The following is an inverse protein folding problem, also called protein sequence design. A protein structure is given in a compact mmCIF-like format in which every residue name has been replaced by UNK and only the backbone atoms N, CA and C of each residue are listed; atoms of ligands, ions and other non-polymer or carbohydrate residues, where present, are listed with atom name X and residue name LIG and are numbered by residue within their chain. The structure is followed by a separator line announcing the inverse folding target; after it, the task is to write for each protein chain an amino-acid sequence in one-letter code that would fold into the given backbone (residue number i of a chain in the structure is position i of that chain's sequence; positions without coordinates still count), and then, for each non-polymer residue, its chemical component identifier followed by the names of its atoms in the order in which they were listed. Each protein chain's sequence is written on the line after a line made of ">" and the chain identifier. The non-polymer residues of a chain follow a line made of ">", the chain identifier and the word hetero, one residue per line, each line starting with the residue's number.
data_IF_007959657296
#
_entry.id   IF_007959657296
#
_cell.length_a   1.000
_cell.length_b   1.000
_cell.length_c   1.000
_cell.angle_alpha   90.00
_cell.angle_beta   90.00
_cell.angle_gamma   90.00
#
_symmetry.space_group_name_H-M   'P 1'
#
loop_
_entity.id
_entity.type
_entity.pdbx_description
1 polymer ?
#
# COMPACT_ATOMS: atom_id res chain seq x y z
N UNK A 1 12.13 -0.98 -13.56
CA UNK A 1 11.78 -0.74 -11.65
C UNK A 1 10.57 -1.46 -11.50
N UNK A 2 10.18 -2.51 -10.46
CA UNK A 2 8.66 -2.73 -10.17
C UNK A 2 7.82 -1.62 -9.08
N UNK A 3 6.79 -1.28 -9.97
CA UNK A 3 6.17 -0.29 -8.91
C UNK A 3 5.19 -1.19 -7.88
N UNK A 4 5.19 -0.72 -6.60
CA UNK A 4 4.38 -0.85 -5.30
C UNK A 4 3.35 -0.25 -4.81
N UNK A 5 1.73 -0.17 -4.81
CA UNK A 5 1.00 0.37 -4.16
C UNK A 5 0.79 -0.03 -2.89
N UNK A 6 0.17 0.85 -1.83
CA UNK A 6 -0.15 1.14 -0.84
C UNK A 6 -2.30 1.94 -0.37
N UNK A 7 -2.67 1.57 0.29
CA UNK A 7 -3.79 1.89 0.59
C UNK A 7 -3.86 2.67 1.77
N UNK A 8 -3.92 3.99 2.14
CA UNK A 8 -4.37 4.36 3.74
C UNK A 8 -5.88 4.90 3.78
N UNK A 9 -6.56 4.21 4.78
CA UNK A 9 -7.85 4.78 5.18
C UNK A 9 -7.45 5.61 5.92
N UNK A 10 -8.99 6.12 6.09
CA UNK A 10 -9.13 7.52 6.90
C UNK A 10 -9.06 6.59 8.24
N UNK A 11 -9.20 7.78 9.62
CA UNK A 11 -9.65 7.47 10.86
C UNK A 11 -10.34 6.23 10.87
N UNK A 12 -10.29 5.38 11.93
CA UNK A 12 -11.29 4.36 12.14
C UNK A 12 -11.63 4.51 13.99
N UNK A 13 -13.07 4.62 13.95
CA UNK A 13 -12.79 5.28 15.65
C UNK A 13 -12.86 4.17 16.51
N UNK A 14 -13.00 2.96 16.14
CA UNK A 14 -13.06 1.38 16.90
C UNK A 14 -11.03 1.57 17.12
N UNK A 15 -10.38 1.74 16.29
CA UNK A 15 -8.85 1.62 16.43
C UNK A 15 -8.27 3.19 17.33
N UNK A 16 -8.86 4.20 16.73
CA UNK A 16 -8.68 5.32 18.09
C UNK A 16 -8.67 4.86 19.66
N UNK A 17 -10.25 4.47 19.41
CA UNK A 17 -10.40 3.97 21.30
C UNK A 17 -9.62 2.77 21.29
N UNK A 18 -9.58 1.79 20.79
CA UNK A 18 -8.23 0.64 21.08
C UNK A 18 -6.83 1.10 21.52
N UNK A 19 -6.14 2.34 20.62
CA UNK A 19 -5.50 2.70 21.00
C UNK A 19 -5.04 3.47 22.04
N UNK A 20 -6.28 3.86 22.44
CA UNK A 20 -6.07 4.89 23.69
C UNK A 20 -6.13 3.77 24.70
N UNK A 21 -6.93 2.93 24.95
CA UNK A 21 -7.44 2.39 26.07
C UNK A 21 -6.20 1.14 26.11
N UNK A 22 -5.52 0.87 25.22
CA UNK A 22 -4.17 0.27 25.18
C UNK A 22 -3.09 0.37 25.17
N UNK A 23 -2.62 2.26 25.23
CA UNK A 23 -1.95 2.61 25.11
C UNK A 23 -0.84 2.64 24.00
N UNK A 24 -1.35 1.55 23.09
CA UNK A 24 -0.24 0.58 21.89
C UNK A 24 -1.09 1.01 20.43
N UNK A 25 0.16 0.72 19.53
CA UNK A 25 -0.79 0.17 18.01
C UNK A 25 -1.29 -1.38 17.85
N UNK A 26 -1.85 -1.84 16.90
CA UNK A 26 -1.96 -2.83 17.41
C UNK A 26 -0.93 -3.10 16.04
N UNK A 27 -0.43 -5.49 16.54
CA UNK A 27 0.38 -5.74 15.32
C UNK A 27 0.72 -5.46 13.82
N UNK A 28 1.25 -5.85 13.24
CA UNK A 28 1.90 -5.58 11.90
C UNK A 28 1.28 -7.43 11.53
N UNK A 29 -0.05 -7.56 10.56
CA UNK A 29 -0.40 -8.34 9.94
C UNK A 29 -0.10 -8.76 8.85
N UNK A 30 0.20 -10.24 8.29
CA UNK A 30 0.34 -10.32 6.72
C UNK A 30 -0.54 -11.70 6.89
N UNK A 31 -1.14 -11.79 5.92
CA UNK A 31 -2.05 -12.31 5.04
C UNK A 31 -1.32 -12.80 3.70
N UNK A 32 -0.75 -14.00 4.44
CA UNK A 32 -0.12 -14.93 2.84
C UNK A 32 -0.79 -15.79 1.67
N UNK A 33 -1.99 -15.32 1.90
CA UNK A 33 -2.87 -16.62 0.86
C UNK A 33 -3.59 -15.30 0.33
N UNK A 34 -3.75 -14.62 0.85
CA UNK A 34 -4.05 -13.10 -0.28
C UNK A 34 -3.26 -12.13 -0.71
N UNK A 35 -2.28 -12.46 -0.14
CA UNK A 35 -0.57 -11.17 -0.38
C UNK A 35 -0.73 -10.20 0.12
N UNK A 36 -1.26 -9.84 1.30
CA UNK A 36 -1.32 -8.29 1.73
C UNK A 36 -0.13 -8.32 3.12
N UNK A 37 0.44 -7.22 2.94
CA UNK A 37 0.44 -6.52 4.45
C UNK A 37 -0.63 -5.75 4.95
N UNK A 38 -0.61 -5.41 6.83
CA UNK A 38 -1.73 -4.61 6.74
C UNK A 38 -1.15 -3.70 8.41
N UNK A 39 -1.17 -2.68 8.36
CA UNK A 39 -0.91 -2.10 9.57
C UNK A 39 -1.35 -0.74 10.06
N UNK A 40 -1.62 -0.62 11.70
CA UNK A 40 -2.08 0.60 11.91
C UNK A 40 -1.09 1.69 11.78
N UNK A 41 -1.84 2.71 10.71
CA UNK A 41 -1.51 4.19 10.50
C UNK A 41 -2.43 5.31 11.38
N UNK A 42 -1.62 5.94 12.11
CA UNK A 42 -2.32 6.64 13.14
C UNK A 42 -3.49 5.71 13.88
N UNK A 43 -5.18 6.57 13.48
CA UNK A 43 -5.99 5.86 13.86
C UNK A 43 -6.82 5.04 13.37
N UNK A 44 -6.08 4.68 12.09
CA UNK A 44 -6.36 4.35 10.46
C UNK A 44 -5.85 3.01 10.45
N UNK A 45 -5.79 2.57 8.86
CA UNK A 45 -5.12 1.29 8.55
C UNK A 45 -4.13 1.80 6.92
N UNK A 46 -3.02 1.04 6.87
CA UNK A 46 -2.35 0.47 5.86
C UNK A 46 -2.34 -0.39 5.19
N UNK A 47 -3.02 -0.86 4.55
CA UNK A 47 -2.92 -1.91 3.43
C UNK A 47 -2.19 -2.10 2.17
N UNK A 48 -1.22 -3.32 2.16
CA UNK A 48 -0.12 -2.48 0.82
C UNK A 48 0.15 -4.24 0.51
N UNK A 49 -0.72 -4.51 -0.83
CA UNK A 49 -1.19 -5.79 -1.47
C UNK A 49 0.13 -6.17 -2.57
N UNK A 50 0.57 -7.24 -2.54
CA UNK A 50 1.05 -8.07 -3.27
C UNK A 50 0.99 -8.66 -4.80
N UNK A 51 0.97 -7.99 -5.75
CA UNK A 51 0.06 -7.99 -6.76
C UNK A 51 0.34 -8.86 -7.82
N UNK A 52 -0.17 -9.95 -8.64
CA UNK A 52 0.36 -11.05 -8.82
C UNK A 52 1.01 -10.50 -10.35
N UNK A 53 -0.14 -9.69 -11.26
CA UNK A 53 0.26 -8.65 -12.02
C UNK A 53 1.28 -7.38 -11.78
N UNK A 54 2.26 -7.36 -11.13
CA UNK A 54 2.98 -5.94 -11.08
C UNK A 54 3.94 -5.92 -12.04
N UNK A 55 3.53 -4.22 -12.45
CA UNK A 55 4.01 -3.52 -13.52
C UNK A 55 5.32 -3.01 -13.59
N UNK A 56 6.17 -3.83 -14.21
CA UNK A 56 7.81 -3.13 -14.57
C UNK A 56 7.35 -1.84 -15.63
N UNK A 57 8.16 -1.01 -14.99
CA UNK A 57 8.25 0.65 -15.76
C UNK A 57 9.98 0.50 -15.99
N UNK A 58 10.46 1.42 -16.61
CA UNK A 58 11.41 1.86 -17.20
C UNK A 58 11.93 0.55 -18.11
N UNK A 59 11.55 -0.40 -18.43
CA UNK A 59 11.97 -1.82 -18.96
C UNK A 59 13.01 -1.56 -20.36
N UNK A 60 12.46 -0.54 -21.01
CA UNK A 60 12.32 -0.28 -22.53
C UNK A 60 12.77 0.92 -23.39
N UNK A 61 13.46 0.98 -24.30
CA UNK A 61 13.41 2.17 -24.76
C UNK A 61 12.10 3.31 -25.30
N UNK A 62 10.99 2.01 -25.48
CA UNK A 62 9.54 2.70 -25.39
C UNK A 62 9.30 2.97 -23.84
N UNK A 63 9.77 3.07 -23.15
CA UNK A 63 8.99 3.20 -22.00
C UNK A 63 10.85 4.09 -20.96
N UNK A 64 10.91 5.24 -21.67
CA UNK A 64 12.46 5.47 -20.85
C UNK A 64 12.34 6.14 -19.14
N UNK A 65 12.92 5.84 -18.13
CA UNK A 65 13.08 6.80 -16.93
C UNK A 65 12.60 7.97 -17.59
N UNK A 66 12.28 8.83 -16.76
CA UNK A 66 12.47 10.83 -17.01
C UNK A 66 13.49 10.92 -16.07
N UNK A 67 14.17 12.36 -17.34
CA UNK A 67 15.51 12.53 -16.78
C UNK A 67 15.32 13.34 -15.31
N UNK A 68 14.09 13.60 -14.53
CA UNK A 68 13.76 14.29 -13.70
C UNK A 68 13.21 13.52 -12.36
N UNK A 69 12.86 12.23 -12.44
CA UNK A 69 12.17 11.36 -11.79
C UNK A 69 13.04 11.64 -10.52
N UNK A 70 12.08 11.95 -9.59
CA UNK A 70 12.54 12.16 -7.70
C UNK A 70 11.78 13.16 -6.95
N UNK A 71 11.15 12.43 -6.15
CA UNK A 71 9.97 13.21 -5.43
C UNK A 71 9.10 12.77 -6.09
N UNK A 72 8.48 11.87 -6.91
CA UNK A 72 7.50 11.83 -7.42
C UNK A 72 6.99 9.91 -7.01
N UNK A 73 5.56 10.38 -7.70
CA UNK A 73 5.15 9.03 -7.12
C UNK A 73 4.54 8.32 -8.94
N UNK A 74 4.62 7.25 -8.71
CA UNK A 74 3.97 6.65 -10.19
C UNK A 74 2.27 6.81 -9.93
N UNK A 75 1.83 7.00 -11.34
CA UNK A 75 0.65 7.19 -11.10
C UNK A 75 -0.51 6.00 -10.06
N UNK A 76 -1.40 6.17 -9.66
CA UNK A 76 -2.86 5.40 -9.02
C UNK A 76 -2.81 4.70 -9.95
N UNK A 77 -3.26 3.12 -9.77
CA UNK A 77 -3.95 2.18 -10.63
C UNK A 77 -4.39 1.29 -9.83
N UNK A 78 -5.69 1.79 -9.32
CA UNK A 78 -6.29 0.87 -8.29
C UNK A 78 -7.24 -0.13 -8.76
N UNK A 79 -7.42 -0.17 -10.08
CA UNK A 79 -8.49 -1.13 -11.08
C UNK A 79 -7.63 -2.75 -10.50
N UNK A 80 -6.30 -2.72 -10.50
CA UNK A 80 -5.23 -3.89 -10.48
C UNK A 80 -5.54 -4.38 -9.14
N UNK A 81 -5.69 -3.33 -8.22
CA UNK A 81 -5.60 -4.16 -6.98
C UNK A 81 -7.55 -4.48 -6.06
N UNK A 82 -8.18 -4.48 -7.16
CA UNK A 82 -9.63 -4.66 -6.87
C UNK A 82 -9.50 -6.15 -6.06
N UNK A 83 -9.05 -6.78 -6.56
CA UNK A 83 -9.10 -8.73 -6.12
C UNK A 83 -8.53 -8.51 -5.03
N UNK A 84 -7.81 -7.52 -3.98
CA UNK A 84 -6.93 -7.58 -2.87
C UNK A 84 -7.99 -7.00 -1.86
N UNK A 85 -9.09 -5.97 -2.12
CA UNK A 85 -9.67 -5.40 -1.59
C UNK A 85 -11.33 -6.24 -1.48
#
# INVERSE_FOLDING_TARGET
>A
VMSHQYILFEEIPELAAWSKEQGKKLPLLRDVDTSYYLRQEKNGMNLGPYERNCRAHWVGHNDPMPDDFSFQLFPDDLDRLEDYL
#
